data_IF_999665872844
#
_entry.id   IF_999665872844
#
_cell.length_a   1.000
_cell.length_b   1.000
_cell.length_c   1.000
_cell.angle_alpha   90.00
_cell.angle_beta   90.00
_cell.angle_gamma   90.00
#
_symmetry.space_group_name_H-M   'P 1'
#
loop_
_entity.id
_entity.type
_entity.pdbx_description
1 polymer ?
#
# COMPACT_ATOMS: atom_id res chain seq x y z
N UNK A 1 18.15 25.35 -4.79
CA UNK A 1 17.64 25.62 -3.65
C UNK A 1 18.05 27.18 -3.38
N UNK A 2 18.82 27.75 -3.49
CA UNK A 2 19.46 28.78 -3.50
C UNK A 2 18.37 29.77 -3.75
N UNK A 3 17.99 29.80 -5.16
CA UNK A 3 16.84 30.81 -5.24
C UNK A 3 15.96 30.91 -5.14
N UNK A 4 15.04 29.84 -4.14
CA UNK A 4 13.79 30.09 -3.48
C UNK A 4 13.61 30.40 -2.00
N UNK A 5 15.23 30.40 -1.48
CA UNK A 5 15.31 30.29 0.22
C UNK A 5 15.59 32.07 0.84
N UNK A 6 16.52 32.51 -0.61
CA UNK A 6 17.19 33.96 -0.21
C UNK A 6 16.12 35.15 -1.33
N UNK A 7 15.78 34.17 -2.17
CA UNK A 7 14.75 35.41 -2.84
C UNK A 7 13.54 35.54 -2.37
N UNK A 8 12.23 34.90 -1.72
CA UNK A 8 10.79 35.06 -1.80
C UNK A 8 11.07 35.27 -0.15
N UNK A 9 11.24 34.46 0.69
CA UNK A 9 11.07 34.07 2.67
C UNK A 9 12.31 34.52 2.91
N UNK A 10 13.10 34.62 2.61
CA UNK A 10 14.42 35.29 3.31
C UNK A 10 15.05 34.17 4.50
N UNK A 11 16.09 34.79 5.44
CA UNK A 11 16.52 33.64 6.55
C UNK A 11 15.36 32.88 7.14
N UNK A 12 14.37 33.79 7.42
CA UNK A 12 13.41 32.82 7.88
C UNK A 12 12.20 31.85 7.79
N UNK A 13 12.10 32.00 6.34
CA UNK A 13 11.38 30.44 5.72
C UNK A 13 12.50 29.71 5.47
N UNK A 14 13.95 30.03 5.12
CA UNK A 14 14.79 29.15 5.19
C UNK A 14 14.90 28.23 6.15
N UNK A 15 14.84 28.46 7.57
CA UNK A 15 14.51 27.87 8.72
C UNK A 15 13.06 27.42 8.97
N UNK A 16 12.32 27.76 8.72
CA UNK A 16 11.09 27.12 8.61
C UNK A 16 10.86 25.61 7.82
N UNK A 17 11.32 26.03 6.44
CA UNK A 17 11.51 24.83 5.49
C UNK A 17 12.47 23.49 6.40
N UNK A 18 13.48 24.08 6.94
CA UNK A 18 14.40 23.00 7.77
C UNK A 18 13.22 22.08 8.47
N UNK A 19 13.28 23.18 9.58
CA UNK A 19 12.06 22.39 10.35
C UNK A 19 11.30 21.65 9.56
N UNK A 20 9.87 21.89 8.98
CA UNK A 20 9.48 21.24 7.86
C UNK A 20 9.66 19.76 7.57
N UNK A 21 10.57 19.97 6.66
CA UNK A 21 10.99 18.55 6.05
C UNK A 21 11.70 17.71 6.94
N UNK A 22 11.96 17.94 8.22
CA UNK A 22 13.15 17.37 9.44
C UNK A 22 11.39 16.70 10.37
N UNK A 23 11.02 17.46 10.85
CA UNK A 23 10.08 17.26 11.36
C UNK A 23 9.21 16.75 11.08
N UNK A 24 8.04 16.48 9.98
CA UNK A 24 7.25 16.02 8.96
C UNK A 24 7.33 14.26 9.40
N UNK A 25 9.00 13.75 8.71
CA UNK A 25 9.65 12.63 8.28
C UNK A 25 9.31 11.73 9.36
N UNK A 26 9.92 12.29 10.49
CA UNK A 26 10.01 11.78 12.40
C UNK A 26 8.59 11.45 12.71
N UNK A 27 7.88 12.65 12.72
CA UNK A 27 6.28 12.37 13.12
C UNK A 27 5.36 11.09 12.61
N UNK A 28 5.93 11.35 11.27
CA UNK A 28 5.13 10.32 10.53
C UNK A 28 5.89 8.87 10.69
N UNK A 29 6.62 8.82 10.81
CA UNK A 29 7.76 7.68 10.85
C UNK A 29 7.39 7.28 12.62
N UNK A 30 7.58 8.27 13.49
CA UNK A 30 6.85 7.11 14.82
C UNK A 30 5.24 6.73 14.50
N UNK A 31 4.47 7.50 14.11
CA UNK A 31 3.01 7.16 14.05
C UNK A 31 2.73 6.00 13.37
N UNK A 32 3.87 5.70 12.06
CA UNK A 32 4.03 4.15 11.15
C UNK A 32 4.80 3.24 11.78
N UNK A 33 5.41 3.73 13.22
CA UNK A 33 6.29 2.44 13.65
C UNK A 33 5.27 2.02 15.07
N UNK A 34 4.26 2.72 15.50
CA UNK A 34 3.44 2.89 16.25
C UNK A 34 2.51 1.90 15.23
N UNK A 35 2.14 2.29 14.59
CA UNK A 35 0.99 1.68 13.48
C UNK A 35 1.35 0.33 13.37
N UNK A 36 2.08 0.09 13.35
CA UNK A 36 2.66 -1.37 12.35
C UNK A 36 2.88 -2.12 13.46
N UNK A 37 3.09 -1.79 15.17
CA UNK A 37 2.96 -2.42 16.44
C UNK A 37 1.63 -2.97 16.46
N UNK A 38 1.15 -1.84 16.43
CA UNK A 38 -0.27 -2.45 16.51
C UNK A 38 -1.08 -3.55 15.48
N UNK A 39 -0.36 -2.91 14.05
CA UNK A 39 -0.70 -4.72 13.25
C UNK A 39 -0.58 -5.66 13.34
N UNK A 40 0.61 -6.05 13.92
CA UNK A 40 1.51 -7.05 13.95
C UNK A 40 0.94 -7.88 15.51
N UNK A 41 0.12 -6.87 16.39
CA UNK A 41 0.09 -7.72 17.59
C UNK A 41 -1.65 -7.98 17.66
N UNK A 42 -2.11 -7.72 16.58
CA UNK A 42 -3.57 -7.53 16.02
C UNK A 42 -3.55 -9.01 15.49
N UNK A 43 -2.49 -8.87 14.16
CA UNK A 43 -2.35 -10.45 13.62
C UNK A 43 -2.14 -11.69 14.36
N UNK A 44 -0.78 -11.18 15.55
CA UNK A 44 -0.58 -12.11 16.18
C UNK A 44 -1.29 -13.09 17.74
N UNK A 45 -2.42 -11.85 17.35
CA UNK A 45 -3.24 -11.81 18.93
C UNK A 45 -3.06 -11.72 20.10
N UNK A 46 -1.65 -11.12 20.41
CA UNK A 46 -0.77 -10.91 21.16
C UNK A 46 -1.27 -9.52 22.20
N UNK A 47 -1.87 -9.89 23.03
CA UNK A 47 -2.16 -8.64 24.35
C UNK A 47 -1.37 -7.91 24.92
N UNK A 48 -1.11 -6.79 24.69
CA UNK A 48 -0.34 -5.80 24.20
C UNK A 48 -0.39 -4.32 26.19
N UNK A 49 -1.25 -5.47 26.61
CA UNK A 49 -1.09 -5.03 28.25
C UNK A 49 0.48 -4.63 28.56
N UNK A 50 1.47 -5.78 28.54
CA UNK A 50 2.40 -6.03 29.24
C UNK A 50 3.64 -5.21 28.70
N UNK A 51 4.95 -4.72 28.94
CA UNK A 51 5.66 -4.03 28.53
C UNK A 51 6.59 -4.63 27.72
N UNK A 52 6.52 -6.11 28.51
CA UNK A 52 7.89 -7.20 27.83
C UNK A 52 7.25 -7.66 26.74
N UNK A 53 6.06 -7.31 26.60
CA UNK A 53 5.11 -7.90 24.97
C UNK A 53 5.47 -6.83 23.68
N UNK A 54 5.35 -5.58 24.16
CA UNK A 54 6.04 -4.77 23.56
C UNK A 54 7.28 -4.67 22.73
N UNK A 55 8.04 -4.90 23.78
CA UNK A 55 9.47 -4.70 23.47
C UNK A 55 9.61 -6.09 22.69
N UNK A 56 9.52 -7.03 22.75
CA UNK A 56 9.46 -8.31 21.80
C UNK A 56 9.37 -8.10 20.25
N UNK A 57 7.73 -7.19 19.87
CA UNK A 57 7.63 -7.07 18.67
C UNK A 57 8.19 -5.43 18.22
N UNK A 58 8.82 -4.89 18.88
CA UNK A 58 9.25 -3.32 18.48
C UNK A 58 11.03 -3.75 18.59
N UNK A 59 11.75 -4.39 18.72
CA UNK A 59 12.79 -4.76 18.89
C UNK A 59 13.11 -5.43 17.07
N UNK A 60 12.37 -6.28 17.12
CA UNK A 60 12.64 -7.04 15.43
C UNK A 60 12.11 -5.66 14.49
N UNK A 61 11.14 -5.20 14.95
CA UNK A 61 10.74 -4.38 13.60
C UNK A 61 11.44 -2.78 13.96
N UNK A 62 11.95 -2.49 14.22
CA UNK A 62 13.03 -1.47 14.95
C UNK A 62 14.41 -1.96 13.66
N UNK A 63 14.59 -3.15 14.09
CA UNK A 63 16.30 -3.95 13.07
C UNK A 63 15.62 -3.93 11.85
N UNK A 64 14.28 -4.31 11.81
CA UNK A 64 14.47 -4.56 10.26
C UNK A 64 14.31 -3.12 9.50
N UNK A 65 13.72 -2.22 9.77
CA UNK A 65 13.63 -0.68 9.89
C UNK A 65 15.31 -0.20 9.45
N UNK A 66 16.30 -0.16 10.31
CA UNK A 66 17.50 0.05 10.43
C UNK A 66 18.24 -1.02 8.99
N UNK A 67 17.95 -2.21 8.79
CA UNK A 67 18.33 -3.27 7.87
C UNK A 67 17.80 -2.51 6.23
N UNK A 68 16.79 -2.28 6.68
CA UNK A 68 16.09 -1.04 5.47
C UNK A 68 16.89 0.23 4.95
N UNK A 69 16.95 0.98 6.18
CA UNK A 69 17.73 1.99 5.64
C UNK A 69 19.21 1.73 5.74
N UNK A 70 20.21 0.99 6.02
CA UNK A 70 20.54 0.58 5.41
C UNK A 70 21.40 -0.17 3.77
N UNK A 71 19.90 -0.76 3.97
CA UNK A 71 20.49 -1.45 2.58
C UNK A 71 19.64 0.42 1.58
N UNK A 72 18.81 0.83 1.93
CA UNK A 72 18.77 1.80 1.01
C UNK A 72 19.71 3.06 0.43
N UNK A 73 20.32 2.99 1.25
CA UNK A 73 21.78 4.19 1.58
C UNK A 73 23.49 3.58 0.22
N UNK A 74 23.17 2.22 0.73
CA UNK A 74 24.02 1.21 -0.20
C UNK A 74 23.94 0.85 -1.43
N UNK A 75 22.36 0.64 -2.02
CA UNK A 75 21.86 0.85 -3.28
C UNK A 75 21.48 2.10 -3.97
N UNK A 76 22.11 2.85 -4.83
CA UNK A 76 21.79 3.80 -5.78
C UNK A 76 20.42 3.70 -5.53
N UNK A 77 19.42 3.04 -6.34
CA UNK A 77 17.92 2.95 -6.86
C UNK A 77 17.06 2.35 -5.30
N UNK A 78 17.60 2.36 -4.26
CA UNK A 78 17.20 1.93 -3.07
C UNK A 78 15.77 2.89 -2.55
N UNK A 79 15.91 4.05 -2.36
CA UNK A 79 15.35 4.97 -2.20
C UNK A 79 14.08 4.97 -3.30
N UNK A 80 14.11 4.65 -4.55
CA UNK A 80 13.22 4.63 -5.61
C UNK A 80 12.43 3.20 -5.72
N UNK A 81 13.27 2.45 -5.51
CA UNK A 81 12.58 1.23 -5.37
C UNK A 81 11.41 1.17 -4.11
N UNK A 82 11.72 1.61 -3.10
CA UNK A 82 11.17 1.40 -1.46
C UNK A 82 9.61 2.37 -2.07
N UNK A 83 10.06 3.57 -2.37
CA UNK A 83 8.31 4.42 -3.04
C UNK A 83 8.00 4.11 -4.16
N UNK A 84 8.17 3.12 -4.89
CA UNK A 84 7.64 2.35 -6.04
C UNK A 84 6.68 1.40 -5.08
N UNK A 85 7.53 0.29 -4.33
CA UNK A 85 7.00 -0.48 -3.52
C UNK A 85 5.63 0.27 -2.34
N UNK A 86 5.88 1.42 -1.76
CA UNK A 86 5.15 2.12 -0.91
C UNK A 86 3.98 2.83 -1.96
N UNK A 87 4.02 3.15 -2.72
CA UNK A 87 3.31 3.03 -3.78
C UNK A 87 2.10 2.31 -4.62
N UNK A 88 2.51 1.27 -5.09
CA UNK A 88 2.19 0.14 -4.90
C UNK A 88 1.37 -0.09 -4.28
N UNK A 89 1.78 -0.73 -2.59
CA UNK A 89 0.92 -0.92 -1.40
C UNK A 89 -0.77 0.27 -1.29
N UNK A 90 0.01 1.27 -1.16
CA UNK A 90 -1.11 2.07 -1.34
C UNK A 90 -2.39 1.65 -2.45
N UNK A 91 -1.86 1.72 -3.72
CA UNK A 91 -2.65 1.32 -4.47
C UNK A 91 -3.65 -0.07 -4.10
N UNK A 92 -3.13 -0.88 -3.73
CA UNK A 92 -3.33 -2.66 -3.62
C UNK A 92 -4.40 -2.29 -2.35
N UNK A 93 -4.30 -1.46 -1.11
CA UNK A 93 -4.93 -1.37 -0.02
C UNK A 93 -6.54 -0.46 -0.47
N UNK A 94 -6.27 0.51 -1.77
CA UNK A 94 -7.20 0.96 -2.57
C UNK A 94 -7.98 0.19 -3.37
N UNK A 95 -7.47 -1.21 -3.81
CA UNK A 95 -8.26 -2.05 -4.57
C UNK A 95 -9.18 -3.08 -3.29
N UNK A 96 -8.63 -3.69 -2.27
CA UNK A 96 -9.38 -4.03 -1.36
C UNK A 96 -10.23 -3.09 -1.05
N UNK A 97 -10.32 -1.90 -0.74
CA UNK A 97 -11.48 -0.78 -0.15
C UNK A 97 -12.15 -0.98 -0.85
N UNK A 98 -12.07 -1.16 -2.32
CA UNK A 98 -13.42 -0.60 -3.43
C UNK A 98 -13.98 -2.32 -4.06
N UNK A 99 -13.28 -3.56 -3.71
CA UNK A 99 -13.90 -4.81 -3.77
C UNK A 99 -15.15 -4.65 -2.81
N UNK A 100 -14.15 -4.37 -1.64
CA UNK A 100 -15.61 -4.11 -0.20
C UNK A 100 -16.59 -3.35 -0.61
N UNK A 101 -17.07 -2.25 -1.16
CA UNK A 101 -17.65 -1.49 -1.99
C UNK A 101 -18.40 -1.94 -2.55
N UNK A 102 -17.92 -2.61 -3.71
CA UNK A 102 -18.30 -2.88 -4.80
C UNK A 102 -19.56 -4.44 -4.25
N UNK A 103 -18.84 -5.43 -3.25
CA UNK A 103 -19.99 -6.33 -2.62
C UNK A 103 -20.75 -5.37 -1.55
N UNK A 104 -20.82 -4.82 -0.86
CA UNK A 104 -21.94 -3.66 0.13
C UNK A 104 -23.02 -3.17 -1.13
N UNK A 105 -22.28 -2.78 -2.16
CA UNK A 105 -23.19 -2.39 -2.96
C UNK A 105 -24.39 -3.39 -3.73
N UNK A 106 -23.05 -4.56 -4.19
CA UNK A 106 -24.36 -5.25 -4.56
C UNK A 106 -25.54 -5.70 -3.52
N UNK A 107 -24.91 -6.41 -2.58
CA UNK A 107 -25.73 -6.66 -1.20
C UNK A 107 -26.99 -5.80 -0.91
N UNK A 108 -26.93 -4.40 -1.12
CA UNK A 108 -27.63 -3.34 -1.09
C UNK A 108 -28.41 -3.04 -2.15
N UNK A 109 -28.46 -3.86 -3.64
CA UNK A 109 -29.23 -3.49 -4.47
C UNK A 109 -28.93 -2.45 -5.30
N UNK A 110 -27.76 -1.42 -4.74
CA UNK A 110 -27.39 0.12 -5.19
C UNK A 110 -26.51 -0.56 -7.17
N UNK A 111 -26.67 1.07 -7.38
CA UNK A 111 -25.85 0.50 -9.03
C UNK A 111 -24.39 0.41 -8.55
N UNK A 112 -23.92 -0.68 -8.31
CA UNK A 112 -22.43 -1.35 -8.27
C UNK A 112 -21.48 -1.22 -9.45
N UNK A 113 -21.99 -1.18 -10.43
CA UNK A 113 -21.04 -1.03 -11.41
C UNK A 113 -19.82 0.69 -11.99
N UNK A 114 -20.64 1.35 -10.50
CA UNK A 114 -19.78 2.80 -11.14
C UNK A 114 -18.57 2.54 -9.80
N UNK A 115 -18.39 1.38 -9.29
CA UNK A 115 -17.42 1.27 -8.19
C UNK A 115 -16.43 -0.21 -8.93
N UNK A 116 -17.52 -1.06 -9.69
CA UNK A 116 -16.72 -2.35 -10.47
C UNK A 116 -16.03 -1.79 -11.23
N UNK A 117 -15.87 -0.98 -11.97
CA UNK A 117 -15.04 -0.38 -13.32
C UNK A 117 -13.79 -0.12 -12.26
N UNK A 118 -13.59 1.04 -11.82
CA UNK A 118 -12.08 1.22 -10.69
C UNK A 118 -11.67 0.34 -10.35
N UNK A 119 -12.57 -0.55 -9.59
CA UNK A 119 -11.87 -1.66 -9.00
C UNK A 119 -11.25 -2.92 -9.78
N UNK A 120 -12.05 -3.41 -11.01
CA UNK A 120 -11.68 -3.80 -11.89
C UNK A 120 -10.01 -3.37 -12.38
N UNK A 121 -9.99 -1.76 -13.04
CA UNK A 121 -9.13 -1.29 -13.45
C UNK A 121 -8.26 -0.85 -12.53
N UNK A 122 -8.06 -0.91 -10.86
CA UNK A 122 -6.67 -0.78 -10.35
C UNK A 122 -6.15 -2.25 -9.72
N UNK A 123 -7.33 -2.93 -9.65
CA UNK A 123 -6.51 -4.81 -9.99
C UNK A 123 -5.52 -5.05 -10.98
N UNK A 124 -6.22 -4.17 -11.84
CA UNK A 124 -5.22 -4.62 -13.16
C UNK A 124 -3.54 -4.03 -13.27
N UNK A 125 -4.07 -2.55 -12.77
CA UNK A 125 -2.82 -1.31 -12.51
C UNK A 125 -1.60 -2.38 -11.11
N UNK A 126 -2.22 -2.88 -10.04
CA UNK A 126 -1.59 -3.42 -9.50
C UNK A 126 -0.59 -4.51 -9.68
N UNK A 127 -1.66 -5.65 -10.72
CA UNK A 127 -1.21 -7.49 -11.34
C UNK A 127 -0.26 -6.75 -12.05
N UNK A 128 0.09 -5.39 -13.09
CA UNK A 128 0.93 -5.03 -13.87
C UNK A 128 1.90 -5.06 -13.20
N UNK A 129 2.33 -4.25 -12.27
CA UNK A 129 3.23 -3.81 -11.28
C UNK A 129 3.87 -5.09 -11.22
N UNK A 130 3.18 -5.63 -10.44
CA UNK A 130 3.78 -6.97 -9.93
C UNK A 130 4.47 -8.00 -10.92
N UNK A 131 3.76 -8.27 -12.02
CA UNK A 131 4.56 -9.30 -13.13
C UNK A 131 5.75 -8.29 -13.76
N UNK A 132 5.75 -6.97 -14.05
CA UNK A 132 6.91 -6.52 -14.70
C UNK A 132 7.91 -5.85 -13.80
N UNK A 133 7.36 -5.51 -12.78
CA UNK A 133 8.42 -5.08 -11.87
C UNK A 133 9.66 -6.03 -12.14
N UNK A 134 11.16 -5.75 -12.17
CA UNK A 134 12.28 -6.42 -11.57
C UNK A 134 12.77 -6.83 -10.38
N UNK A 135 11.67 -6.37 -9.58
CA UNK A 135 12.01 -6.67 -8.06
C UNK A 135 11.14 -7.92 -7.38
N UNK A 136 9.51 -7.85 -8.34
CA UNK A 136 9.04 -9.14 -8.23
C UNK A 136 9.26 -10.35 -9.01
N UNK A 137 8.45 -10.21 -10.31
CA UNK A 137 8.51 -11.34 -10.73
C UNK A 137 9.51 -10.98 -12.26
N UNK A 138 9.71 -10.04 -12.52
CA UNK A 138 10.49 -9.12 -13.90
C UNK A 138 10.31 -10.13 -15.40
N UNK A 139 9.18 -10.36 -15.61
CA UNK A 139 8.68 -11.41 -16.89
C UNK A 139 9.30 -9.92 -17.78
N UNK A 140 9.29 -10.70 -18.75
CA UNK A 140 9.61 -9.59 -20.36
C UNK A 140 8.26 -8.94 -20.74
N UNK A 141 8.08 -7.95 -20.94
CA UNK A 141 6.83 -6.85 -21.20
C UNK A 141 5.52 -7.71 -21.68
N UNK A 142 6.17 -8.74 -22.82
CA UNK A 142 5.14 -9.10 -23.80
C UNK A 142 4.24 -10.38 -22.92
N UNK A 143 5.20 -10.90 -21.23
CA UNK A 143 4.75 -12.12 -20.88
C UNK A 143 3.54 -11.57 -19.54
N UNK A 144 4.10 -10.03 -19.27
CA UNK A 144 3.66 -9.17 -18.41
C UNK A 144 2.08 -9.02 -18.52
N UNK A 145 2.33 -8.66 -19.80
CA UNK A 145 0.78 -8.15 -20.08
C UNK A 145 -0.28 -9.30 -20.49
N UNK A 146 0.28 -10.23 -20.61
CA UNK A 146 -0.69 -11.13 -21.01
C UNK A 146 -1.17 -12.14 -19.50
N UNK A 147 0.08 -11.98 -18.37
CA UNK A 147 -0.66 -12.52 -17.44
C UNK A 147 -1.25 -11.70 -16.59
N UNK A 148 -1.18 -10.24 -17.13
CA UNK A 148 -1.96 -9.07 -16.26
C UNK A 148 -3.49 -9.08 -16.87
N UNK A 149 -3.62 -9.73 -18.32
CA UNK A 149 -5.26 -9.80 -18.87
C UNK A 149 -5.96 -11.09 -18.04
N UNK A 150 -5.01 -12.35 -18.30
CA UNK A 150 -5.46 -13.62 -17.38
C UNK A 150 -5.96 -13.05 -15.71
N UNK A 151 -5.24 -12.01 -15.34
CA UNK A 151 -5.55 -11.82 -13.96
C UNK A 151 -6.46 -11.29 -13.75
N UNK A 152 -7.17 -9.96 -14.74
CA UNK A 152 -8.22 -9.46 -15.13
C UNK A 152 -9.70 -10.07 -15.22
N UNK A 153 -9.15 -11.02 -15.98
CA UNK A 153 -10.33 -12.30 -16.29
C UNK A 153 -10.41 -12.89 -15.46
N UNK A 154 -9.49 -13.66 -14.36
CA UNK A 154 -9.57 -14.51 -12.57
C UNK A 154 -10.75 -13.43 -11.85
N UNK A 155 -10.38 -12.22 -11.76
CA UNK A 155 -10.97 -11.17 -11.52
C UNK A 155 -12.58 -10.95 -11.33
N UNK A 156 -12.88 -10.78 -12.83
CA UNK A 156 -13.99 -10.64 -13.62
C UNK A 156 -14.77 -12.15 -13.84
N UNK A 157 -14.39 -12.94 -13.89
CA UNK A 157 -15.39 -14.42 -13.58
C UNK A 157 -15.83 -14.82 -12.23
N UNK A 158 -14.50 -14.59 -11.07
CA UNK A 158 -14.83 -14.90 -9.64
C UNK A 158 -15.83 -13.60 -9.22
N UNK A 159 -15.66 -12.88 -9.64
CA UNK A 159 -16.91 -11.71 -9.18
C UNK A 159 -18.48 -12.27 -9.58
N UNK A 160 -18.45 -12.74 -11.24
CA UNK A 160 -19.56 -13.20 -12.04
C UNK A 160 -19.85 -14.46 -10.92
N UNK A 161 -19.21 -15.59 -11.07
CA UNK A 161 -19.33 -16.53 -9.92
C UNK A 161 -20.02 -16.12 -8.58
N UNK A 162 -19.03 -15.50 -7.82
CA UNK A 162 -19.69 -15.05 -6.65
C UNK A 162 -20.86 -14.63 -7.02
N UNK A 163 -21.36 -13.14 -7.38
CA UNK A 163 -22.47 -12.84 -7.36
C UNK A 163 -23.75 -14.02 -7.74
N UNK A 164 -23.91 -14.71 -9.01
CA UNK A 164 -24.68 -15.82 -8.75
C UNK A 164 -25.01 -16.78 -8.13
N UNK A 165 -24.30 -17.01 -7.17
CA UNK A 165 -24.19 -18.08 -5.64
C UNK A 165 -24.83 -17.02 -4.76
N UNK A 166 -24.72 -15.80 -4.82
CA UNK A 166 -24.84 -14.94 -3.60
C UNK A 166 -26.61 -14.66 -3.95
N UNK A 167 -26.99 -14.21 -5.51
CA UNK A 167 -28.23 -14.26 -5.20
C UNK A 167 -28.84 -15.61 -5.51
N UNK A 168 -28.41 -16.59 -5.27
CA UNK A 168 -29.08 -17.82 -5.17
C UNK A 168 -29.38 -18.11 -3.79
N UNK A 169 -28.47 -17.85 -2.85
CA UNK A 169 -28.76 -17.27 -1.42
C UNK A 169 -29.46 -16.74 -0.89
N UNK A 170 -29.63 -15.45 -1.51
CA UNK A 170 -30.95 -14.85 -1.05
C UNK A 170 -32.43 -14.69 -1.61
N UNK A 171 -32.75 -16.07 -2.23
CA UNK A 171 -34.18 -16.52 -2.62
C UNK A 171 -34.08 -18.27 -2.28
N UNK A 172 -33.17 -18.76 -1.30
CA UNK A 172 -34.09 -20.11 -0.44
C UNK A 172 -33.80 -19.09 1.66
#
# INVERSE_FOLDING_TARGET
MEKVCTGWLGLFGGLLAVFGVVAAPITSGDTALRSARLMIAEALHLEQKSVVKRLYIAVPMFLAVIVLLVWQETNPDGFNTIWQWFGWSNQTLAVFTLWMMVVYMVRTHKAYFMVLVPALFMTLVCATFLLVSPMALGLSPSVAYVGTVIVFLIAAIWFCIWKVRDGKNANN
#
